data_IF_528343258250
#
_entry.id   IF_528343258250
#
_cell.length_a   1.000
_cell.length_b   1.000
_cell.length_c   1.000
_cell.angle_alpha   90.00
_cell.angle_beta   90.00
_cell.angle_gamma   90.00
#
_symmetry.space_group_name_H-M   'P 1'
#
loop_
_entity.id
_entity.type
_entity.pdbx_description
1 polymer ?
#
# COMPACT_ATOMS: atom_id res chain seq x y z
N UNK A 1 -32.72 -8.30 34.73
CA UNK A 1 -31.79 -9.26 35.08
C UNK A 1 -31.83 -10.11 34.07
N UNK A 2 -31.01 -10.05 33.03
CA UNK A 2 -30.39 -11.36 32.08
C UNK A 2 -29.06 -11.02 31.58
N UNK A 3 -27.98 -10.91 31.93
CA UNK A 3 -27.05 -10.42 30.79
C UNK A 3 -26.71 -11.38 29.91
N UNK A 4 -27.25 -11.41 28.60
CA UNK A 4 -26.89 -12.03 27.68
C UNK A 4 -25.16 -11.63 27.28
N UNK A 5 -24.74 -12.59 26.99
CA UNK A 5 -23.15 -12.91 26.69
C UNK A 5 -22.89 -12.73 25.38
N UNK A 6 -21.99 -11.89 24.93
CA UNK A 6 -21.66 -11.87 23.48
C UNK A 6 -21.09 -13.09 22.85
N UNK A 7 -22.08 -13.59 21.73
CA UNK A 7 -21.98 -14.73 20.91
C UNK A 7 -20.73 -14.01 19.42
N UNK A 8 -19.76 -14.53 19.51
CA UNK A 8 -18.49 -14.55 19.05
C UNK A 8 -19.00 -14.68 17.19
N UNK A 9 -18.67 -13.27 16.36
CA UNK A 9 -19.09 -13.27 15.05
C UNK A 9 -18.02 -14.47 13.98
N UNK A 10 -18.61 -15.54 13.41
CA UNK A 10 -17.77 -16.06 13.03
C UNK A 10 -16.68 -14.97 11.32
N UNK A 11 -15.59 -14.88 11.78
CA UNK A 11 -14.96 -14.30 11.14
C UNK A 11 -14.59 -15.57 9.88
N UNK A 12 -15.36 -15.65 9.05
CA UNK A 12 -15.11 -16.62 7.79
C UNK A 12 -13.78 -16.28 7.00
N UNK A 13 -12.53 -16.20 6.90
CA UNK A 13 -11.63 -16.11 5.95
C UNK A 13 -12.73 -16.84 4.88
N UNK A 14 -12.31 -16.17 3.48
CA UNK A 14 -12.37 -16.74 2.14
C UNK A 14 -11.14 -17.74 2.31
N UNK A 15 -11.47 -18.98 2.07
CA UNK A 15 -10.54 -19.94 1.55
C UNK A 15 -10.55 -20.00 0.21
N UNK A 16 -9.71 -19.87 -0.37
CA UNK A 16 -8.66 -19.96 -1.86
C UNK A 16 -8.49 -21.42 -1.39
N UNK A 17 -9.04 -22.17 -2.28
CA UNK A 17 -8.86 -23.59 -2.57
C UNK A 17 -7.00 -23.43 -3.14
N UNK A 18 -6.32 -23.20 -2.28
CA UNK A 18 -4.26 -23.50 -2.83
C UNK A 18 -4.25 -25.39 -3.19
N UNK A 19 -4.00 -25.24 -4.10
CA UNK A 19 -3.41 -27.04 -4.00
C UNK A 19 -2.72 -27.22 -3.00
N UNK A 20 -3.38 -28.29 -2.16
CA UNK A 20 -2.26 -28.73 -0.84
C UNK A 20 -1.01 -28.57 -1.84
N UNK A 21 -0.52 -27.45 -0.64
CA UNK A 21 0.76 -26.98 -0.60
C UNK A 21 1.64 -28.40 -0.81
N UNK A 22 1.46 -29.16 -1.67
CA UNK A 22 2.82 -30.20 -1.51
C UNK A 22 4.03 -29.24 -1.06
N UNK A 23 3.94 -29.34 0.22
CA UNK A 23 5.62 -28.87 0.83
C UNK A 23 6.70 -29.93 -0.15
N UNK A 24 6.88 -29.20 -1.29
CA UNK A 24 7.85 -29.57 -2.02
C UNK A 24 9.39 -29.65 -1.46
N UNK A 25 9.29 -30.82 -0.13
CA UNK A 25 10.67 -31.37 0.26
C UNK A 25 11.86 -31.23 -0.65
N UNK A 26 12.07 -29.65 -1.58
CA UNK A 26 13.07 -29.82 -1.88
C UNK A 26 14.29 -29.35 -1.09
N UNK A 27 15.01 -30.07 -1.10
CA UNK A 27 16.32 -29.78 0.06
C UNK A 27 17.25 -28.85 -0.44
N UNK A 28 16.49 -27.69 0.17
CA UNK A 28 17.26 -26.41 0.02
C UNK A 28 18.23 -26.22 1.19
N UNK A 29 19.82 -25.92 0.38
CA UNK A 29 20.69 -25.48 1.59
C UNK A 29 20.22 -24.81 3.01
N UNK A 30 20.93 -25.15 3.79
CA UNK A 30 20.60 -25.05 5.41
C UNK A 30 20.15 -23.02 5.44
N UNK A 31 18.76 -22.91 5.51
CA UNK A 31 18.30 -21.75 5.63
C UNK A 31 18.44 -21.60 7.14
N UNK A 32 18.81 -20.15 7.06
CA UNK A 32 18.38 -19.60 8.41
C UNK A 32 17.51 -19.84 9.35
N UNK A 33 17.19 -19.61 9.89
CA UNK A 33 16.07 -19.36 10.84
C UNK A 33 15.04 -18.35 10.65
N UNK A 34 15.09 -17.27 10.32
CA UNK A 34 14.20 -16.25 9.75
C UNK A 34 13.40 -16.95 8.70
N UNK A 35 13.86 -17.42 7.74
CA UNK A 35 13.70 -18.29 6.09
C UNK A 35 12.59 -19.38 7.15
N UNK A 36 13.32 -20.20 7.76
CA UNK A 36 11.99 -20.96 8.31
C UNK A 36 10.97 -20.73 8.89
N UNK A 37 11.24 -19.27 9.50
CA UNK A 37 10.00 -18.25 10.47
C UNK A 37 9.12 -17.59 9.17
N UNK A 38 9.98 -17.14 8.23
CA UNK A 38 8.92 -16.64 7.53
C UNK A 38 7.90 -17.82 6.56
N UNK A 39 8.35 -19.15 6.31
CA UNK A 39 7.52 -20.19 5.47
C UNK A 39 6.43 -20.28 6.44
N UNK A 40 6.62 -20.82 7.74
CA UNK A 40 6.07 -20.67 9.25
C UNK A 40 4.84 -19.73 8.77
N UNK A 41 5.23 -18.75 8.57
CA UNK A 41 3.74 -17.54 8.90
C UNK A 41 3.31 -17.44 7.33
N UNK A 42 3.88 -18.03 6.27
CA UNK A 42 3.05 -17.98 4.98
C UNK A 42 2.06 -19.12 4.65
N UNK A 43 2.59 -20.62 5.29
CA UNK A 43 1.86 -21.89 5.65
C UNK A 43 1.07 -22.10 6.27
N UNK A 44 0.84 -20.64 7.14
CA UNK A 44 -0.10 -20.84 8.52
C UNK A 44 -1.68 -21.19 7.96
N UNK A 45 -2.10 -21.89 7.96
CA UNK A 45 -4.13 -21.97 8.23
C UNK A 45 -4.39 -21.07 8.49
N UNK A 46 -4.14 -20.37 9.77
CA UNK A 46 -4.83 -19.26 11.16
C UNK A 46 -4.23 -18.30 10.90
N UNK A 47 -4.59 -17.38 11.23
CA UNK A 47 -3.95 -15.81 11.61
C UNK A 47 -2.24 -16.56 12.54
N UNK A 48 -1.50 -15.60 12.20
CA UNK A 48 -0.10 -16.10 13.51
C UNK A 48 -0.60 -15.09 14.59
N UNK A 49 -0.99 -14.81 15.75
CA UNK A 49 -1.02 -14.37 16.78
C UNK A 49 -0.04 -14.17 17.54
N UNK A 50 1.16 -15.66 17.50
CA UNK A 50 2.04 -15.60 18.32
C UNK A 50 3.20 -16.33 17.48
N UNK A 51 4.15 -15.28 18.11
CA UNK A 51 5.88 -16.04 16.83
C UNK A 51 6.16 -17.20 17.81
N UNK A 52 5.90 -17.36 18.91
CA UNK A 52 6.15 -18.41 20.29
C UNK A 52 5.85 -19.98 19.33
N UNK A 53 4.25 -19.43 19.12
CA UNK A 53 3.45 -21.08 18.65
C UNK A 53 3.82 -21.34 17.63
N UNK A 54 4.23 -20.73 16.55
CA UNK A 54 4.79 -20.74 15.44
C UNK A 54 6.12 -21.33 15.49
N UNK A 55 6.85 -21.73 16.18
CA UNK A 55 7.96 -22.35 16.39
C UNK A 55 8.04 -23.57 16.18
N UNK A 56 6.58 -24.29 16.86
CA UNK A 56 5.99 -25.77 16.88
C UNK A 56 5.76 -25.84 15.91
N UNK A 57 4.89 -25.14 14.28
CA UNK A 57 4.74 -26.02 13.65
C UNK A 57 5.72 -26.88 12.50
N UNK A 58 5.49 -27.76 11.84
CA UNK A 58 5.76 -28.43 11.17
C UNK A 58 7.31 -27.48 10.29
N UNK A 59 6.98 -26.69 9.88
CA UNK A 59 7.34 -26.08 9.02
C UNK A 59 8.64 -25.03 9.94
N UNK A 60 8.55 -25.39 10.78
CA UNK A 60 10.09 -24.51 11.72
C UNK A 60 10.14 -26.03 12.30
N UNK A 61 11.73 -25.59 12.22
CA UNK A 61 12.74 -27.12 12.47
C UNK A 61 13.26 -26.71 13.66
N UNK A 62 13.80 -25.33 13.91
CA UNK A 62 14.17 -24.81 15.15
C UNK A 62 13.82 -24.80 16.35
N UNK A 63 14.37 -24.53 17.72
CA UNK A 63 13.50 -24.09 18.85
C UNK A 63 13.27 -22.67 19.13
N UNK A 64 12.15 -21.94 20.00
CA UNK A 64 11.83 -20.69 19.88
C UNK A 64 13.05 -19.61 20.33
N UNK A 65 14.21 -20.21 20.71
CA UNK A 65 15.28 -19.68 21.58
C UNK A 65 15.45 -18.76 20.00
N UNK A 66 16.22 -19.94 19.10
CA UNK A 66 16.92 -19.55 17.58
C UNK A 66 15.70 -18.66 16.79
N UNK A 67 14.10 -18.42 16.91
CA UNK A 67 13.59 -18.18 16.26
C UNK A 67 13.67 -16.54 16.77
N UNK A 68 13.85 -16.36 18.40
CA UNK A 68 14.33 -14.62 19.18
C UNK A 68 15.13 -14.59 18.53
N UNK A 69 16.61 -14.98 18.37
CA UNK A 69 17.93 -14.75 17.69
C UNK A 69 17.89 -13.84 16.72
N UNK A 70 16.79 -14.91 15.41
CA UNK A 70 16.68 -14.91 14.29
C UNK A 70 15.90 -13.08 14.10
N UNK A 71 14.88 -13.28 14.80
CA UNK A 71 14.11 -11.90 14.89
C UNK A 71 15.18 -10.32 15.77
N UNK A 72 16.41 -11.01 16.40
CA UNK A 72 16.29 -9.66 17.08
C UNK A 72 17.96 -9.58 16.67
N UNK A 73 18.43 -10.57 15.48
CA UNK A 73 19.99 -10.55 15.26
C UNK A 73 20.11 -10.84 14.08
N UNK A 74 18.80 -11.46 13.53
CA UNK A 74 18.54 -12.13 11.80
C UNK A 74 19.00 -10.81 11.01
N UNK A 75 19.93 -11.16 9.85
CA UNK A 75 20.10 -9.97 8.89
C UNK A 75 19.00 -10.28 7.96
N UNK A 76 17.96 -8.96 7.33
CA UNK A 76 17.13 -9.04 6.53
C UNK A 76 17.81 -8.44 5.58
N UNK A 77 17.79 -8.40 4.28
CA UNK A 77 18.19 -7.46 3.04
C UNK A 77 16.43 -7.07 2.38
N UNK A 78 16.15 -6.09 3.02
CA UNK A 78 14.85 -5.68 2.58
C UNK A 78 14.69 -5.77 1.12
N UNK A 79 15.72 -4.64 0.56
CA UNK A 79 15.83 -4.16 -0.81
C UNK A 79 15.87 -5.19 -1.53
N UNK A 80 16.04 -6.38 -1.82
CA UNK A 80 16.12 -7.92 -1.79
C UNK A 80 15.05 -8.66 -2.05
N UNK A 81 14.53 -8.82 -0.90
CA UNK A 81 13.21 -9.14 -0.02
C UNK A 81 11.96 -8.76 -1.28
N UNK A 82 11.89 -7.14 -1.52
CA UNK A 82 11.50 -6.52 -2.09
C UNK A 82 11.26 -6.05 -3.26
N UNK A 83 12.32 -6.78 -4.35
CA UNK A 83 12.77 -7.18 -5.41
C UNK A 83 11.92 -8.39 -5.99
N UNK A 84 12.13 -9.70 -5.02
CA UNK A 84 11.30 -10.85 -5.36
C UNK A 84 9.77 -10.64 -6.43
N UNK A 85 8.66 -9.59 -5.42
CA UNK A 85 7.81 -9.72 -5.56
C UNK A 85 7.77 -8.70 -7.27
N UNK A 86 8.59 -7.98 -7.23
CA UNK A 86 9.15 -7.28 -8.47
C UNK A 86 9.04 -8.46 -9.85
N UNK A 87 9.63 -8.67 -9.46
CA UNK A 87 10.37 -10.28 -10.47
C UNK A 87 9.18 -11.26 -10.51
N UNK A 88 7.90 -11.52 -10.06
CA UNK A 88 6.82 -12.17 -10.66
C UNK A 88 6.37 -11.25 -11.35
N UNK A 89 5.30 -12.42 -12.47
CA UNK A 89 4.26 -11.79 -13.04
C UNK A 89 3.68 -11.41 -12.50
N UNK A 90 3.49 -9.36 -13.11
CA UNK A 90 2.55 -8.71 -11.95
C UNK A 90 1.34 -8.32 -12.81
N UNK A 91 0.25 -7.98 -12.68
CA UNK A 91 -0.84 -7.97 -13.19
C UNK A 91 -1.08 -6.52 -14.08
N UNK A 92 -1.64 -6.56 -14.98
CA UNK A 92 -1.29 -5.82 -16.04
C UNK A 92 -2.95 -4.65 -16.32
N UNK A 93 -2.66 -3.63 -16.59
CA UNK A 93 -4.13 -3.01 -17.23
C UNK A 93 -4.95 -3.59 -18.57
N UNK A 94 -6.16 -3.25 -19.22
CA UNK A 94 -6.52 -3.56 -20.46
C UNK A 94 -5.86 -3.09 -21.52
N UNK A 95 -4.84 -1.77 -21.28
CA UNK A 95 -4.42 -1.63 -21.91
C UNK A 95 -2.66 -1.99 -22.00
N UNK A 96 -2.36 -2.57 -21.17
CA UNK A 96 -1.21 -3.31 -21.10
C UNK A 96 -0.25 -2.95 -19.73
N UNK A 97 -0.76 -1.55 -19.48
CA UNK A 97 0.33 -0.74 -18.15
C UNK A 97 0.53 -1.30 -16.73
N UNK A 98 1.47 -0.96 -15.88
CA UNK A 98 1.65 -1.50 -14.53
C UNK A 98 0.43 -0.33 -14.29
N UNK A 99 -0.47 -0.91 -13.13
CA UNK A 99 -1.01 -0.05 -12.17
C UNK A 99 -0.40 -0.20 -10.73
N UNK A 100 -0.13 0.77 -10.13
CA UNK A 100 0.17 0.47 -9.26
C UNK A 100 -0.62 1.44 -8.16
N UNK A 101 -1.43 1.12 -6.87
CA UNK A 101 -1.36 2.39 -5.64
C UNK A 101 -0.39 2.10 -4.56
N UNK A 102 -1.29 3.50 -3.93
CA UNK A 102 -0.84 3.87 -2.76
C UNK A 102 -1.05 4.05 -1.96
N UNK A 103 -1.20 3.56 -0.42
CA UNK A 103 -1.93 3.90 0.37
C UNK A 103 -1.10 3.72 1.88
N UNK A 104 -1.48 4.82 3.13
CA UNK A 104 -0.76 4.38 4.18
C UNK A 104 -1.80 3.62 5.33
N UNK A 105 -0.70 2.56 5.92
CA UNK A 105 -1.60 1.70 6.56
C UNK A 105 -1.30 2.23 7.96
N UNK A 106 -2.37 2.00 9.16
CA UNK A 106 -1.77 2.23 10.59
C UNK A 106 -2.00 1.12 11.12
N UNK A 107 -0.77 0.59 11.66
CA UNK A 107 -0.25 -0.44 12.41
C UNK A 107 -0.61 -0.25 13.78
N UNK A 108 -1.81 -0.04 14.63
CA UNK A 108 -1.64 0.44 16.21
C UNK A 108 -0.98 -0.80 16.90
N UNK A 109 -0.49 -0.32 18.15
CA UNK A 109 0.60 -0.98 18.67
C UNK A 109 -0.17 -0.08 20.11
N UNK A 110 -1.17 -0.39 20.83
CA UNK A 110 -1.60 0.31 22.15
C UNK A 110 -0.90 -0.33 23.49
N UNK A 111 -0.38 -1.25 23.20
CA UNK A 111 0.29 -1.79 24.40
C UNK A 111 1.92 -2.08 24.46
N UNK A 112 2.30 -0.67 23.69
CA UNK A 112 3.67 -0.57 23.47
C UNK A 112 4.08 0.66 23.19
N UNK A 113 3.68 1.57 24.52
CA UNK A 113 3.98 2.70 24.44
C UNK A 113 5.25 3.38 24.55
N UNK A 114 6.23 2.75 24.71
CA UNK A 114 8.08 2.80 24.63
C UNK A 114 8.39 2.56 23.58
N UNK A 115 7.76 2.11 22.75
CA UNK A 115 8.49 1.87 21.78
C UNK A 115 8.75 3.45 20.76
N UNK A 116 9.96 2.92 20.33
CA UNK A 116 10.93 4.05 19.54
C UNK A 116 9.91 4.66 18.32
N UNK A 117 9.82 6.14 17.95
CA UNK A 117 9.34 6.61 16.99
C UNK A 117 7.72 6.03 16.69
N UNK A 118 7.76 5.82 18.14
CA UNK A 118 5.66 5.66 17.50
C UNK A 118 5.11 6.79 17.21
N UNK A 119 3.76 6.97 16.51
CA UNK A 119 3.29 7.78 16.06
C UNK A 119 1.64 7.93 16.53
N UNK A 120 0.95 8.73 16.83
CA UNK A 120 -0.42 8.63 17.04
C UNK A 120 -0.79 8.56 15.66
N UNK A 121 -1.40 7.36 15.48
CA UNK A 121 -2.19 6.49 14.52
C UNK A 121 -4.12 6.86 14.55
N UNK A 122 -4.41 7.98 13.50
CA UNK A 122 -6.03 8.09 13.85
C UNK A 122 -6.57 6.40 13.34
N UNK A 123 -7.63 5.86 14.10
CA UNK A 123 -8.62 4.95 13.70
C UNK A 123 -9.56 5.11 14.15
N UNK A 124 -10.06 5.32 12.99
CA UNK A 124 -12.21 5.51 12.77
C UNK A 124 -12.86 4.68 13.52
N UNK A 125 -13.22 5.02 14.45
CA UNK A 125 -14.20 4.98 15.54
C UNK A 125 -14.78 3.29 15.81
N UNK A 126 -15.76 2.93 14.33
CA UNK A 126 -16.06 1.44 14.28
C UNK A 126 -17.19 1.26 15.19
N UNK A 127 -17.13 -0.21 15.38
CA UNK A 127 -17.84 -0.34 16.91
C UNK A 127 -18.10 0.56 18.35
N UNK A 128 -16.44 1.39 18.44
CA UNK A 128 -16.52 2.30 19.52
C UNK A 128 -17.00 3.90 19.07
N UNK A 129 -17.59 4.58 20.08
CA UNK A 129 -18.78 5.62 19.87
C UNK A 129 -18.01 6.76 19.11
N UNK A 130 -16.43 6.94 19.16
CA UNK A 130 -16.05 7.31 19.08
C UNK A 130 -14.13 7.22 17.79
N UNK A 131 -13.92 7.96 17.23
CA UNK A 131 -12.08 8.33 16.53
C UNK A 131 -11.62 8.22 17.65
N UNK A 132 -10.05 7.27 18.04
CA UNK A 132 -9.48 7.65 18.43
C UNK A 132 -7.82 7.35 17.94
N UNK A 133 -7.07 8.15 18.94
CA UNK A 133 -5.28 8.14 17.95
C UNK A 133 -4.85 7.41 19.01
N UNK A 134 -4.68 6.34 18.57
CA UNK A 134 -3.69 4.89 18.97
C UNK A 134 -2.71 5.19 18.86
N UNK A 135 -1.54 4.81 20.39
CA UNK A 135 0.25 4.83 19.53
C UNK A 135 0.71 3.70 18.47
N UNK A 136 1.21 3.68 17.71
CA UNK A 136 1.32 2.75 16.07
C UNK A 136 2.51 3.07 15.18
N UNK A 137 2.27 2.19 14.57
CA UNK A 137 3.74 2.77 12.88
C UNK A 137 2.52 2.55 11.78
N UNK A 138 2.12 3.78 11.23
CA UNK A 138 1.91 4.21 9.82
C UNK A 138 3.19 3.45 8.71
N UNK A 139 2.54 2.57 7.56
CA UNK A 139 3.36 2.18 6.67
C UNK A 139 2.58 2.54 5.55
N UNK A 140 2.86 3.14 4.88
CA UNK A 140 3.25 3.33 2.91
C UNK A 140 3.30 2.66 2.38
N UNK A 141 2.36 1.51 1.83
CA UNK A 141 1.77 0.46 1.21
C UNK A 141 1.98 0.89 -0.48
N UNK A 142 2.99 0.15 -0.95
CA UNK A 142 2.54 0.11 -2.55
C UNK A 142 2.12 -1.15 -3.05
N UNK A 143 1.18 -1.14 -3.91
CA UNK A 143 0.60 -2.61 -4.81
C UNK A 143 0.42 -2.42 -5.81
N UNK A 144 0.63 -3.53 -6.55
CA UNK A 144 0.24 -3.47 -7.77
C UNK A 144 -1.06 -3.97 -7.55
N UNK A 145 -1.92 -3.61 -9.01
CA UNK A 145 -3.37 -3.58 -9.14
C UNK A 145 -3.85 -4.75 -10.55
N UNK A 146 -4.75 -5.42 -10.29
CA UNK A 146 -5.21 -6.50 -11.37
C UNK A 146 -6.76 -5.37 -12.16
N UNK A 147 -6.42 -5.34 -13.17
CA UNK A 147 -7.56 -5.01 -14.19
C UNK A 147 -8.33 -5.94 -14.15
N UNK A 148 -10.07 -5.71 -13.67
CA UNK A 148 -11.15 -6.63 -13.30
C UNK A 148 -11.76 -6.54 -12.18
N UNK A 149 -13.00 -7.50 -11.81
CA UNK A 149 -13.92 -7.44 -11.15
C UNK A 149 -13.05 -7.97 -9.85
N UNK A 150 -12.01 -8.44 -9.90
CA UNK A 150 -10.96 -9.17 -8.87
C UNK A 150 -10.25 -8.34 -8.20
N UNK A 151 -10.34 -8.50 -6.59
CA UNK A 151 -10.27 -7.14 -5.44
C UNK A 151 -8.22 -8.00 -5.53
N UNK A 152 -7.17 -8.12 -6.67
CA UNK A 152 -6.71 -9.02 -6.32
C UNK A 152 -5.49 -7.95 -6.00
N UNK A 153 -4.29 -7.67 -5.41
CA UNK A 153 -3.12 -6.91 -5.51
C UNK A 153 -2.03 -7.76 -4.98
N UNK A 154 -1.08 -7.21 -5.78
CA UNK A 154 0.55 -7.63 -5.12
C UNK A 154 1.24 -6.83 -4.65
N UNK A 155 1.44 -6.86 -3.13
CA UNK A 155 2.33 -6.51 -2.80
C UNK A 155 3.43 -5.94 -3.12
N UNK A 156 4.01 -4.72 -3.19
CA UNK A 156 5.18 -4.44 -3.82
C UNK A 156 6.49 -4.54 -2.80
N UNK A 157 6.10 -3.21 -1.74
CA UNK A 157 6.73 -2.82 -1.04
C UNK A 157 5.55 -1.98 0.25
N UNK A 158 6.75 -2.16 1.32
CA UNK A 158 6.08 -1.65 2.28
C UNK A 158 7.10 -0.40 3.18
N UNK A 159 6.60 0.75 3.52
CA UNK A 159 8.05 1.41 4.16
C UNK A 159 7.16 1.90 5.62
N UNK A 160 7.75 2.18 6.58
CA UNK A 160 7.16 2.78 7.50
C UNK A 160 7.47 3.81 7.94
N UNK A 161 6.55 4.77 8.28
CA UNK A 161 7.28 6.31 8.35
C UNK A 161 7.43 6.87 9.65
N UNK A 162 8.31 7.75 9.45
CA UNK A 162 8.80 8.21 10.90
C UNK A 162 7.71 9.67 11.66
N UNK A 163 8.31 9.88 12.54
CA UNK A 163 7.39 11.25 13.36
C UNK A 163 8.35 12.49 12.60
N UNK A 164 9.76 12.58 11.96
CA UNK A 164 10.12 13.60 11.12
C UNK A 164 10.02 13.66 9.66
N UNK A 165 9.30 12.58 9.00
CA UNK A 165 9.25 12.32 7.92
C UNK A 165 8.08 12.97 6.92
N UNK A 166 8.70 13.47 5.72
CA UNK A 166 7.74 14.21 5.12
C UNK A 166 7.46 12.76 4.00
N UNK A 167 6.06 12.76 4.33
CA UNK A 167 4.81 11.54 3.85
C UNK A 167 5.26 11.24 2.58
N UNK A 168 5.22 12.88 2.16
CA UNK A 168 4.99 12.71 -0.02
C UNK A 168 6.26 12.42 -0.15
N UNK A 169 6.77 12.86 0.22
CA UNK A 169 8.50 12.94 0.05
C UNK A 169 8.66 11.44 -0.11
N UNK A 170 8.64 10.96 1.02
CA UNK A 170 8.80 9.45 1.22
C UNK A 170 8.35 8.35 0.38
N UNK A 171 6.83 8.81 0.04
CA UNK A 171 6.24 8.17 -1.30
C UNK A 171 6.17 8.04 -1.82
N UNK A 172 7.19 9.31 -2.59
CA UNK A 172 7.50 9.36 -3.84
C UNK A 172 8.95 8.82 -4.17
N UNK A 173 10.05 8.61 -2.84
CA UNK A 173 11.03 8.05 -2.82
C UNK A 173 11.10 6.57 -2.98
N UNK A 174 9.88 5.98 -2.23
CA UNK A 174 9.45 4.46 -2.38
C UNK A 174 9.05 4.15 -3.78
N UNK A 175 8.02 5.00 -4.33
CA UNK A 175 7.48 4.93 -5.60
C UNK A 175 8.77 4.87 -6.81
N UNK A 176 10.05 5.77 -6.58
CA UNK A 176 11.19 5.45 -7.63
C UNK A 176 11.94 4.27 -7.42
N UNK A 177 11.94 3.59 -6.32
CA UNK A 177 12.40 2.60 -6.04
C UNK A 177 11.72 1.52 -6.43
N UNK A 178 10.32 1.00 -6.23
CA UNK A 178 9.45 0.39 -6.89
C UNK A 178 9.65 -0.07 -8.57
N UNK A 179 9.34 1.16 -9.34
CA UNK A 179 9.63 1.80 -10.45
C UNK A 179 10.63 1.23 -11.27
N UNK A 180 12.51 1.85 -10.30
CA UNK A 180 13.29 0.83 -10.38
C UNK A 180 13.21 -0.37 -10.71
N UNK A 181 13.12 -1.28 -9.50
CA UNK A 181 13.03 -2.54 -9.48
C UNK A 181 12.27 -3.05 -10.63
N UNK A 182 11.05 -2.51 -10.74
CA UNK A 182 10.27 -2.68 -12.44
C UNK A 182 11.06 -2.82 -13.46
N UNK A 183 11.25 -1.82 -13.68
CA UNK A 183 12.33 -1.39 -15.20
C UNK A 183 13.91 -2.80 -15.03
N UNK A 184 14.58 -2.88 -13.66
CA UNK A 184 15.65 -4.24 -13.72
C UNK A 184 14.69 -5.64 -13.84
N UNK A 185 13.71 -5.61 -13.65
CA UNK A 185 12.90 -6.96 -13.63
C UNK A 185 12.28 -7.10 -15.06
N UNK A 186 12.81 -6.07 -15.81
CA UNK A 186 11.85 -6.29 -17.41
C UNK A 186 10.43 -6.26 -17.10
N UNK A 187 9.95 -5.87 -15.97
CA UNK A 187 8.10 -5.37 -15.87
C UNK A 187 7.53 -4.24 -16.86
N UNK A 188 8.49 -3.26 -16.72
CA UNK A 188 8.87 -2.18 -17.64
C UNK A 188 9.71 -1.85 -18.33
N UNK A 189 9.86 -1.56 -19.68
CA UNK A 189 10.68 -1.61 -21.34
C UNK A 189 10.44 -0.07 -21.26
N UNK A 190 11.61 1.13 -22.26
CA UNK A 190 11.72 1.99 -22.90
C UNK A 190 10.23 1.50 -24.21
N UNK A 191 9.24 2.25 -24.25
CA UNK A 191 8.43 2.06 -25.14
C UNK A 191 7.17 1.70 -24.82
N UNK A 192 7.21 1.35 -23.84
CA UNK A 192 6.01 0.61 -23.00
C UNK A 192 5.30 2.16 -22.31
N UNK A 193 4.11 2.05 -22.31
CA UNK A 193 3.07 2.86 -21.41
C UNK A 193 3.48 3.37 -20.17
N UNK A 194 3.47 4.54 -19.33
CA UNK A 194 3.94 5.06 -18.16
C UNK A 194 2.74 4.05 -16.76
N UNK A 195 3.92 3.73 -16.18
CA UNK A 195 3.34 3.36 -14.43
C UNK A 195 2.05 4.04 -14.45
N UNK A 196 0.49 3.76 -13.97
CA UNK A 196 0.33 4.55 -13.41
C UNK A 196 0.00 4.02 -12.03
N UNK A 197 0.21 5.24 -11.29
CA UNK A 197 0.07 5.50 -10.01
C UNK A 197 -1.16 6.21 -9.21
N UNK A 198 -2.29 5.00 -9.35
CA UNK A 198 -3.30 5.42 -8.46
C UNK A 198 -3.28 6.00 -6.72
N UNK A 199 -3.61 6.93 -6.46
CA UNK A 199 -3.58 7.50 -5.17
C UNK A 199 -4.74 8.40 -4.51
N UNK A 200 -4.88 8.15 -3.47
CA UNK A 200 -5.98 8.70 -2.43
C UNK A 200 -5.96 10.21 -2.64
N UNK A 201 -7.26 10.84 -1.65
CA UNK A 201 -6.68 12.22 -1.09
C UNK A 201 -6.44 12.33 0.19
N UNK A 202 -5.82 11.30 0.51
CA UNK A 202 -4.72 11.79 1.75
C UNK A 202 -3.44 12.16 1.00
N UNK A 203 -2.68 11.72 0.11
CA UNK A 203 -2.04 12.66 -0.70
C UNK A 203 -2.34 13.60 -1.52
N UNK A 204 -0.88 14.17 -2.06
CA UNK A 204 -0.94 15.10 -2.39
C UNK A 204 -0.18 14.76 -3.63
N UNK A 205 -1.22 14.90 -4.47
CA UNK A 205 -1.28 14.03 -5.89
C UNK A 205 -0.52 15.22 -6.94
N UNK A 206 -0.48 16.69 -6.26
CA UNK A 206 0.25 17.58 -7.36
C UNK A 206 1.46 17.61 -7.05
N UNK A 207 1.80 17.09 -5.71
CA UNK A 207 3.53 17.58 -5.38
C UNK A 207 4.01 16.13 -5.83
N UNK A 208 2.87 14.71 -6.09
CA UNK A 208 3.72 13.60 -6.32
C UNK A 208 4.03 13.62 -7.41
N UNK A 209 3.53 14.26 -8.49
CA UNK A 209 3.38 14.94 -9.87
C UNK A 209 5.22 15.51 -10.11
N UNK A 210 4.54 16.24 -9.18
CA UNK A 210 6.14 17.27 -9.02
C UNK A 210 7.91 16.24 -8.87
N UNK A 211 7.62 15.47 -8.10
CA UNK A 211 8.56 14.57 -7.21
C UNK A 211 8.66 13.17 -8.18
N UNK A 212 8.13 13.58 -9.19
CA UNK A 212 7.58 12.13 -9.91
C UNK A 212 8.31 12.14 -11.47
N UNK A 213 8.42 13.52 -11.68
CA UNK A 213 8.68 14.14 -13.01
C UNK A 213 9.17 13.43 -14.22
N UNK A 214 10.42 12.54 -13.54
CA UNK A 214 11.34 11.96 -14.16
C UNK A 214 11.53 10.55 -14.79
N UNK A 215 10.83 9.31 -14.02
CA UNK A 215 10.76 8.19 -13.79
C UNK A 215 9.47 8.18 -14.77
N UNK A 216 9.08 7.06 -15.14
CA UNK A 216 8.07 6.96 -16.00
C UNK A 216 6.92 6.23 -16.01
N UNK A 217 6.42 7.43 -15.02
CA UNK A 217 5.27 7.54 -13.84
C UNK A 217 3.89 8.23 -14.15
N UNK A 218 2.60 7.96 -14.30
CA UNK A 218 1.76 8.99 -14.38
C UNK A 218 1.07 9.10 -13.01
N UNK A 219 0.95 9.86 -12.03
CA UNK A 219 0.36 10.17 -10.92
C UNK A 219 -1.05 10.55 -11.01
N UNK A 220 -2.17 9.44 -10.46
CA UNK A 220 -3.77 10.26 -10.56
C UNK A 220 -3.90 9.78 -9.48
N UNK A 221 -4.74 10.75 -8.64
CA UNK A 221 -5.39 10.99 -7.70
C UNK A 221 -6.15 12.25 -7.79
N UNK A 222 -7.60 12.37 -6.66
CA UNK A 222 -8.32 13.17 -6.27
C UNK A 222 -7.67 14.34 -5.47
N UNK A 223 -7.81 15.42 -6.04
CA UNK A 223 -7.04 16.62 -5.04
C UNK A 223 -7.84 16.82 -3.93
N UNK A 224 -7.07 17.44 -2.60
CA UNK A 224 -7.77 17.58 -1.68
C UNK A 224 -9.33 18.93 -1.89
N UNK A 225 -10.19 18.31 -1.64
CA UNK A 225 -11.33 19.69 -1.73
C UNK A 225 -10.97 21.50 -1.14
N UNK A 226 -9.73 21.34 -0.48
CA UNK A 226 -9.30 22.77 0.22
C UNK A 226 -8.68 23.38 -0.90
N UNK A 227 -8.09 22.72 -2.09
CA UNK A 227 -6.58 23.42 -2.93
C UNK A 227 -7.57 24.10 -4.02
N UNK A 228 -6.89 25.23 -4.17
CA UNK A 228 -7.29 26.53 -5.03
C UNK A 228 -6.17 25.83 -6.70
N UNK A 229 -6.55 25.71 -7.50
CA UNK A 229 -5.70 25.70 -8.64
C UNK A 229 -5.68 26.52 -9.21
N UNK A 230 -4.45 27.21 -9.66
CA UNK A 230 -4.56 28.97 -10.08
C UNK A 230 -3.50 28.34 -11.73
N UNK A 231 -3.91 28.91 -12.65
CA UNK A 231 -3.40 28.72 -13.73
C UNK A 231 -2.34 29.69 -13.70
N UNK A 232 -1.33 29.17 -14.88
CA UNK A 232 0.20 30.25 -14.90
C UNK A 232 -0.33 32.04 -14.44
N UNK A 233 0.11 32.93 -14.15
CA UNK A 233 0.30 34.24 -14.63
C UNK A 233 0.37 35.06 -15.86
N UNK A 234 1.07 33.72 -16.70
CA UNK A 234 1.43 34.50 -17.76
C UNK A 234 2.89 35.40 -17.86
N UNK A 235 3.12 36.28 -18.54
CA UNK A 235 4.21 36.65 -18.50
C UNK A 235 3.87 38.63 -17.75
N UNK A 236 5.34 38.43 -17.09
CA UNK A 236 5.27 39.58 -16.40
C UNK A 236 4.91 40.87 -16.85
N UNK A 237 3.73 41.45 -16.24
CA UNK A 237 3.51 42.96 -16.74
C UNK A 237 3.77 44.23 -15.80
N UNK A 238 4.62 44.77 -16.47
CA UNK A 238 4.77 45.80 -15.61
C UNK A 238 3.18 47.23 -16.20
N UNK A 239 2.84 47.53 -14.63
CA UNK A 239 2.25 48.50 -15.14
C UNK A 239 2.28 49.85 -14.69
N UNK A 240 1.78 50.89 -15.77
CA UNK A 240 2.94 52.32 -15.47
C UNK A 240 2.74 53.08 -13.99
N UNK A 241 1.76 52.33 -12.75
CA UNK A 241 1.67 52.68 -12.03
C UNK A 241 2.80 51.62 -10.78
N UNK A 242 3.36 51.34 -11.07
CA UNK A 242 4.35 50.04 -10.68
C UNK A 242 3.40 49.15 -10.02
N UNK A 243 4.19 47.96 -9.25
CA UNK A 243 3.66 46.79 -8.48
C UNK A 243 4.15 45.82 -8.76
N UNK A 244 4.25 44.83 -7.62
CA UNK A 244 4.63 42.99 -7.78
C UNK A 244 3.55 42.68 -9.07
N UNK A 245 4.73 41.89 -9.79
CA UNK A 245 3.95 40.85 -10.56
C UNK A 245 2.75 40.13 -10.00
N UNK A 246 2.09 39.77 -10.54
CA UNK A 246 1.00 38.81 -10.19
C UNK A 246 1.63 37.38 -10.77
N UNK A 247 1.82 36.70 -9.13
CA UNK A 247 2.51 35.66 -9.28
C UNK A 247 1.49 34.22 -9.62
N UNK A 248 0.40 34.58 -9.58
CA UNK A 248 -0.49 33.35 -10.79
C UNK A 248 -1.69 34.14 -11.37
N UNK A 249 -2.22 33.32 -12.04
CA UNK A 249 -3.09 33.56 -13.28
C UNK A 249 -4.37 33.51 -12.38
N UNK A 250 -5.68 33.28 -13.19
CA UNK A 250 -6.86 33.21 -13.21
C UNK A 250 -7.66 31.44 -11.97
N UNK A 251 -8.50 31.23 -11.42
CA UNK A 251 -8.94 30.24 -10.85
C UNK A 251 -8.95 29.16 -11.76
N UNK A 252 -8.73 27.96 -11.98
CA UNK A 252 -8.82 26.62 -12.42
C UNK A 252 -10.22 26.16 -12.06
N UNK A 253 -11.43 26.01 -12.74
CA UNK A 253 -12.47 24.91 -12.21
C UNK A 253 -11.69 24.04 -11.99
N UNK A 254 -12.03 22.96 -11.22
CA UNK A 254 -12.24 21.74 -11.03
C UNK A 254 -12.74 20.73 -12.00
N UNK A 255 -11.91 19.98 -12.37
CA UNK A 255 -12.40 18.62 -13.13
C UNK A 255 -13.77 17.80 -12.65
N UNK A 256 -14.93 17.59 -12.88
CA UNK A 256 -15.97 17.07 -12.25
C UNK A 256 -15.75 15.53 -12.06
N UNK A 257 -16.45 14.92 -11.21
CA UNK A 257 -16.82 13.66 -11.37
C UNK A 257 -16.81 12.69 -12.68
N UNK A 258 -17.06 13.43 -13.83
CA UNK A 258 -17.47 12.79 -15.20
C UNK A 258 -16.22 12.48 -15.45
N UNK A 259 -15.55 12.90 -15.75
CA UNK A 259 -13.96 13.22 -15.77
C UNK A 259 -13.05 11.65 -15.29
N UNK A 260 -13.28 11.79 -14.22
CA UNK A 260 -13.19 10.35 -13.07
C UNK A 260 -13.64 9.01 -13.82
N UNK A 261 -14.75 8.98 -14.03
CA UNK A 261 -15.87 7.91 -14.88
C UNK A 261 -15.05 7.70 -16.30
N UNK A 262 -14.38 8.98 -16.64
CA UNK A 262 -14.44 8.03 -18.23
C UNK A 262 -12.61 7.84 -17.95
N UNK A 263 -11.98 8.38 -17.09
CA UNK A 263 -10.95 7.43 -17.00
C UNK A 263 -10.70 6.26 -17.00
N UNK A 264 -11.88 5.82 -15.73
CA UNK A 264 -12.04 4.76 -14.97
C UNK A 264 -11.97 3.59 -16.07
N UNK A 265 -13.26 3.74 -17.10
CA UNK A 265 -13.84 3.72 -18.24
C UNK A 265 -13.13 3.48 -19.10
N UNK A 266 -12.39 4.05 -19.73
CA UNK A 266 -11.94 4.04 -21.48
C UNK A 266 -10.22 3.49 -21.01
N UNK A 267 -9.64 4.87 -19.47
CA UNK A 267 -8.51 4.29 -19.97
C UNK A 267 -7.85 2.87 -19.45
N UNK A 268 -8.38 2.78 -17.96
CA UNK A 268 -8.41 1.76 -17.23
C UNK A 268 -9.24 0.45 -17.54
N UNK A 269 -9.96 0.33 -18.00
CA UNK A 269 -11.21 -0.54 -18.42
C UNK A 269 -11.95 -0.87 -16.94
N UNK A 270 -11.93 -0.45 -16.28
CA UNK A 270 -13.00 -0.62 -15.34
C UNK A 270 -14.29 -0.30 -15.27
N UNK A 271 -14.93 -1.04 -15.51
CA UNK A 271 -16.76 -0.83 -16.73
C UNK A 271 -17.62 -1.32 -15.91
N UNK A 272 -17.52 -1.64 -14.48
CA UNK A 272 -18.75 -1.51 -13.67
C UNK A 272 -18.32 -2.19 -12.34
N UNK A 273 -18.45 -1.46 -10.92
CA UNK A 273 -18.41 -1.38 -9.84
C UNK A 273 -19.78 -2.55 -9.32
N UNK A 274 -19.02 -3.66 -8.89
CA UNK A 274 -20.87 -4.65 -8.86
C UNK A 274 -20.44 -4.27 -6.84
N UNK A 275 -21.54 -3.65 -7.14
CA UNK A 275 -21.86 -3.31 -5.32
C UNK A 275 -22.22 -4.44 -4.44
N UNK A 276 -20.91 -5.13 -3.97
CA UNK A 276 -21.11 -6.23 -3.26
C UNK A 276 -22.57 -5.95 -1.96
N UNK A 277 -23.52 -6.40 -1.85
CA UNK A 277 -24.60 -5.98 -1.22
C UNK A 277 -24.30 -7.52 0.04
N UNK A 278 -24.09 -6.35 1.71
CA UNK A 278 -24.10 -7.17 2.46
C UNK A 278 -24.62 -8.45 2.66
N UNK A 279 -24.17 -9.72 2.63
CA UNK A 279 -24.51 -11.09 2.82
C UNK A 279 -25.70 -11.22 3.73
N UNK A 280 -27.27 -11.09 3.73
CA UNK A 280 -28.29 -11.14 4.75
C UNK A 280 -27.76 -12.82 4.82
N UNK A 281 -26.56 -13.55 4.74
CA UNK A 281 -26.89 -15.32 5.30
C UNK A 281 -25.57 -15.19 5.99
N UNK A 282 -25.67 -14.80 7.85
CA UNK A 282 -25.01 -15.38 8.54
C UNK A 282 -25.16 -14.34 9.99
N UNK A 283 -26.44 -15.58 10.81
CA UNK A 283 -26.48 -15.31 12.14
C UNK A 283 -25.64 -16.62 12.34
#
# INVERSE_FOLDING_TARGET
>A
RRVGRPVPLPCRVLRLPLPPCRVLRLPLPPCGCGFELTDTVLCSDVPVTSLVESAFTAEHRRGHGAMRDAVNHGRLKPRRLCGLPASTPLPRAADGRIVLTVDVGNWPRPDAPTSPESLFCHVHGGCRSADQDIPGRPCCLVAALETGRTSRTAALDAMRLGPSDDATAVTAAQLREVVTRLVHARQWRPGDADTLVVVDTGHDVTRLAFLLADPPVEPVGRPRSDRVMLRDAGPRRSTPRGGQPRKHGGVLRRFDREHTFRLFEQTIGWTVPEARAPDPARN
#
